data_IF_674391711896
#
_entry.id   IF_674391711896
#
_cell.length_a   1.000
_cell.length_b   1.000
_cell.length_c   1.000
_cell.angle_alpha   90.00
_cell.angle_beta   90.00
_cell.angle_gamma   90.00
#
_symmetry.space_group_name_H-M   'P 1'
#
loop_
_entity.id
_entity.type
_entity.pdbx_description
1 polymer ?
#
# COMPACT_ATOMS: atom_id res chain seq x y z
N UNK A 1 3.23 -29.81 9.92
CA UNK A 1 4.15 -28.60 9.09
C UNK A 1 3.55 -28.00 8.07
N UNK A 2 2.67 -26.99 8.45
CA UNK A 2 1.97 -26.24 7.36
C UNK A 2 2.78 -25.40 6.71
N UNK A 3 3.47 -25.08 5.90
CA UNK A 3 4.18 -24.47 4.79
C UNK A 3 3.06 -23.29 4.38
N UNK A 4 2.68 -22.40 5.12
CA UNK A 4 1.94 -21.20 4.47
C UNK A 4 2.81 -20.96 3.84
N UNK A 5 2.65 -20.72 1.99
CA UNK A 5 3.03 -20.63 0.81
C UNK A 5 2.75 -18.57 0.96
N UNK A 6 3.16 -18.07 1.71
CA UNK A 6 3.02 -16.77 1.94
C UNK A 6 3.71 -15.99 1.15
N UNK A 7 3.24 -15.14 0.04
CA UNK A 7 3.58 -15.03 -1.24
C UNK A 7 4.62 -13.22 -0.84
N UNK A 8 5.63 -13.90 -0.60
CA UNK A 8 6.69 -12.42 -0.12
C UNK A 8 6.78 -11.78 -1.07
N UNK A 9 6.41 -10.40 -0.93
CA UNK A 9 7.04 -9.09 -2.19
C UNK A 9 8.05 -8.41 -0.96
N UNK A 10 9.12 -8.23 -1.60
CA UNK A 10 10.35 -7.81 -0.93
C UNK A 10 10.36 -5.89 -1.17
N UNK A 11 10.80 -5.30 -0.04
CA UNK A 11 10.56 -3.86 -0.41
C UNK A 11 11.74 -3.34 -1.43
N UNK A 12 12.66 -4.39 -1.97
CA UNK A 12 13.47 -3.25 -3.06
C UNK A 12 12.54 -4.09 -4.67
N UNK A 13 12.06 -4.68 -4.38
CA UNK A 13 10.50 -4.54 -5.25
C UNK A 13 9.59 -3.45 -5.76
N UNK A 14 9.55 -2.92 -4.40
CA UNK A 14 8.22 -2.23 -4.62
C UNK A 14 9.07 -0.42 -4.26
N UNK A 15 10.36 -0.48 -3.90
CA UNK A 15 11.21 0.91 -3.21
C UNK A 15 11.53 1.70 -4.72
N UNK A 16 11.44 3.52 -4.32
CA UNK A 16 11.94 4.42 -5.08
C UNK A 16 13.23 4.14 -5.05
N UNK A 17 14.00 3.87 -6.13
CA UNK A 17 15.47 4.25 -6.49
C UNK A 17 15.74 4.47 -7.60
N UNK A 18 16.72 5.55 -8.07
CA UNK A 18 17.77 6.04 -7.21
C UNK A 18 17.29 7.13 -5.77
N UNK A 19 17.77 7.55 -4.70
CA UNK A 19 17.29 8.25 -4.24
C UNK A 19 17.58 10.11 -4.43
N UNK A 20 16.37 10.23 -4.57
CA UNK A 20 16.52 12.24 -4.52
C UNK A 20 17.20 12.75 -3.31
N UNK A 21 18.68 13.33 -3.37
CA UNK A 21 19.24 13.83 -2.19
C UNK A 21 19.84 15.19 -2.25
N UNK A 22 19.96 16.03 -0.69
CA UNK A 22 20.35 17.37 -0.75
C UNK A 22 21.01 17.60 0.36
N UNK A 23 21.99 19.24 0.10
CA UNK A 23 22.75 18.80 0.98
C UNK A 23 22.17 19.56 2.54
N UNK A 24 22.65 19.80 3.79
CA UNK A 24 21.88 20.38 5.09
C UNK A 24 22.01 21.22 4.84
N UNK A 25 22.63 22.49 4.13
CA UNK A 25 22.39 23.89 3.94
C UNK A 25 21.40 24.10 2.74
N UNK A 26 20.52 23.35 2.16
CA UNK A 26 19.51 23.35 0.95
C UNK A 26 18.40 24.01 1.37
N UNK A 27 17.98 25.07 0.98
CA UNK A 27 16.69 25.96 1.59
C UNK A 27 15.35 24.86 0.98
N UNK A 28 14.38 25.29 1.60
CA UNK A 28 13.38 24.68 1.86
C UNK A 28 12.53 25.14 0.32
N UNK A 29 12.62 25.94 0.05
CA UNK A 29 11.99 26.23 -1.58
C UNK A 29 12.93 25.48 -2.55
N UNK A 30 14.24 25.78 -2.88
CA UNK A 30 15.05 24.18 -3.32
C UNK A 30 14.61 22.88 -2.93
N UNK A 31 14.08 22.34 -1.97
CA UNK A 31 13.64 21.21 -1.78
C UNK A 31 12.27 21.30 -2.35
N UNK A 32 11.78 22.26 -2.12
CA UNK A 32 9.74 21.73 -2.66
C UNK A 32 10.09 22.00 -4.24
N UNK A 33 10.69 23.15 -4.82
CA UNK A 33 10.82 22.40 -6.36
C UNK A 33 11.60 21.40 -6.74
N UNK A 34 12.55 20.43 -6.10
CA UNK A 34 13.23 19.18 -6.09
C UNK A 34 12.16 17.88 -6.65
N UNK A 35 11.03 18.27 -5.13
CA UNK A 35 9.63 17.35 -4.85
C UNK A 35 8.91 17.76 -5.87
N UNK A 36 8.56 18.35 -6.52
CA UNK A 36 7.83 18.87 -7.92
C UNK A 36 8.10 18.33 -9.04
N UNK A 37 9.88 18.64 -9.22
CA UNK A 37 10.32 18.31 -10.44
C UNK A 37 10.61 16.98 -10.66
N UNK A 38 10.19 15.87 -9.73
CA UNK A 38 10.99 14.84 -9.93
C UNK A 38 9.64 13.58 -9.26
N UNK A 39 8.10 14.63 -9.09
CA UNK A 39 6.84 14.48 -8.80
C UNK A 39 6.92 13.37 -7.16
N UNK A 40 8.15 13.69 -6.35
CA UNK A 40 8.26 13.07 -5.18
C UNK A 40 7.59 13.89 -4.22
N UNK A 41 7.55 13.15 -2.88
CA UNK A 41 6.65 14.16 -1.48
C UNK A 41 8.30 13.72 -0.26
N UNK A 42 9.32 13.22 -0.80
CA UNK A 42 10.27 13.53 0.26
C UNK A 42 12.04 13.32 -0.65
N UNK A 43 12.90 14.53 -0.03
CA UNK A 43 14.08 14.19 -0.30
C UNK A 43 14.84 13.55 1.10
N UNK A 44 16.18 12.80 0.87
CA UNK A 44 16.67 12.47 1.85
C UNK A 44 18.26 14.04 2.00
N UNK A 45 18.51 13.98 3.20
CA UNK A 45 19.47 15.14 3.21
C UNK A 45 20.31 14.30 4.11
N UNK A 46 21.86 14.60 3.14
CA UNK A 46 23.24 13.95 3.45
C UNK A 46 24.29 15.40 3.65
N UNK A 47 25.19 14.66 4.39
CA UNK A 47 26.41 15.28 4.51
C UNK A 47 27.38 14.41 4.22
N UNK A 48 28.18 14.93 2.94
CA UNK A 48 28.75 14.05 2.10
C UNK A 48 27.99 12.51 1.57
N UNK A 49 28.82 11.50 2.02
CA UNK A 49 27.96 9.90 1.53
C UNK A 49 27.28 9.91 3.25
N UNK A 50 27.50 10.87 4.04
CA UNK A 50 26.25 10.34 5.38
C UNK A 50 24.92 10.48 5.14
N UNK A 51 23.99 9.73 5.52
CA UNK A 51 22.52 10.31 5.48
C UNK A 51 22.36 10.74 6.53
N UNK A 52 21.97 12.25 6.81
CA UNK A 52 21.76 12.91 8.39
C UNK A 52 19.78 12.75 8.73
N UNK A 53 18.97 12.86 7.08
CA UNK A 53 17.70 12.69 7.88
C UNK A 53 16.69 12.80 6.46
N UNK A 54 15.29 13.02 6.43
CA UNK A 54 14.48 13.33 5.66
C UNK A 54 14.02 14.57 5.64
N UNK A 55 13.57 15.13 4.79
CA UNK A 55 12.71 16.37 4.26
C UNK A 55 11.16 15.73 3.46
N UNK A 56 10.26 16.11 4.25
CA UNK A 56 9.15 15.21 3.08
C UNK A 56 8.34 17.07 3.37
N UNK A 57 7.20 16.42 2.07
CA UNK A 57 6.16 17.93 1.76
C UNK A 57 5.07 18.06 3.46
N UNK A 58 5.19 17.07 4.14
CA UNK A 58 4.60 17.40 5.54
C UNK A 58 5.83 18.29 6.35
N UNK A 59 6.58 18.17 6.35
CA UNK A 59 7.66 18.60 7.25
C UNK A 59 7.46 20.27 6.63
N UNK A 60 7.82 20.56 5.54
CA UNK A 60 7.51 22.05 5.14
C UNK A 60 6.73 22.26 4.96
N UNK A 61 5.01 22.04 4.77
CA UNK A 61 3.92 22.52 5.38
C UNK A 61 3.61 22.72 7.06
N UNK A 62 4.32 21.85 8.04
CA UNK A 62 3.81 21.81 9.37
C UNK A 62 5.21 22.58 10.15
N UNK A 63 6.58 23.17 9.32
CA UNK A 63 7.64 23.55 9.94
C UNK A 63 8.17 25.09 9.18
N UNK A 64 7.52 25.22 7.58
CA UNK A 64 7.65 26.39 7.19
C UNK A 64 6.25 26.74 6.68
N UNK A 65 5.58 26.47 6.35
CA UNK A 65 4.19 27.59 5.81
C UNK A 65 3.42 27.83 6.52
N UNK A 66 3.28 26.52 7.92
CA UNK A 66 2.27 27.21 8.91
C UNK A 66 2.99 27.76 10.17
N UNK A 67 4.11 27.75 10.16
CA UNK A 67 5.03 28.91 10.73
C UNK A 67 5.24 30.19 10.18
N UNK A 68 4.84 30.60 8.60
CA UNK A 68 4.75 31.63 8.01
C UNK A 68 6.14 32.45 7.71
N UNK A 69 7.23 31.02 8.09
CA UNK A 69 8.71 31.42 7.64
C UNK A 69 8.37 31.69 6.21
N UNK A 70 10.16 32.33 6.06
CA UNK A 70 10.10 32.67 4.28
C UNK A 70 10.67 30.68 3.75
N UNK A 71 10.37 30.41 2.90
CA UNK A 71 11.23 28.88 2.24
C UNK A 71 12.80 29.69 2.17
N UNK A 72 12.60 30.20 1.32
CA UNK A 72 14.12 30.70 0.91
C UNK A 72 15.40 30.80 1.96
N UNK A 73 14.95 31.18 2.99
CA UNK A 73 15.57 31.38 4.40
C UNK A 73 16.33 30.12 5.26
N UNK A 74 14.90 28.85 4.93
CA UNK A 74 14.89 28.14 6.07
C UNK A 74 15.42 27.14 5.10
N UNK A 75 17.01 26.06 6.23
CA UNK A 75 17.57 25.12 5.89
C UNK A 75 16.83 23.82 5.74
N UNK A 76 17.31 22.93 5.07
CA UNK A 76 16.67 21.06 5.27
C UNK A 76 17.15 21.31 6.96
N UNK A 77 18.32 21.05 7.25
CA UNK A 77 18.51 20.78 8.67
C UNK A 77 17.91 20.95 9.48
N UNK A 78 17.17 22.45 9.52
CA UNK A 78 16.35 22.65 10.14
C UNK A 78 14.84 22.81 10.06
N UNK A 79 14.32 21.41 9.21
CA UNK A 79 13.37 21.18 9.44
C UNK A 79 13.60 19.57 8.71
N UNK A 80 14.46 18.55 8.61
CA UNK A 80 14.30 17.55 8.64
C UNK A 80 13.90 17.26 9.76
N UNK A 81 13.46 15.70 9.57
CA UNK A 81 13.14 14.65 10.80
C UNK A 81 14.29 13.72 10.48
N UNK A 82 15.13 13.92 11.94
CA UNK A 82 16.52 13.09 11.80
C UNK A 82 16.31 11.99 13.56
N UNK A 83 17.06 10.97 13.33
CA UNK A 83 17.72 9.91 12.43
C UNK A 83 16.73 9.85 11.07
N UNK A 84 17.11 9.28 10.12
CA UNK A 84 16.22 8.91 8.76
C UNK A 84 15.89 6.95 9.93
N UNK A 85 14.87 7.01 9.37
CA UNK A 85 14.25 5.60 9.69
C UNK A 85 14.64 4.75 8.79
N UNK A 86 14.94 3.68 9.12
CA UNK A 86 15.45 2.83 7.75
C UNK A 86 14.85 0.86 7.75
N UNK A 87 15.03 0.35 7.00
CA UNK A 87 14.46 -1.56 6.69
C UNK A 87 15.18 -1.61 5.64
N UNK A 88 15.65 -3.05 5.49
CA UNK A 88 16.76 -3.58 4.99
C UNK A 88 15.74 -4.05 4.30
N UNK A 89 16.28 -3.69 2.79
CA UNK A 89 15.73 -4.44 1.13
C UNK A 89 15.38 -5.84 1.18
N UNK A 90 15.69 -6.78 1.76
CA UNK A 90 15.76 -7.83 1.48
C UNK A 90 14.28 -7.92 2.72
N UNK A 91 13.82 -7.28 3.60
CA UNK A 91 12.45 -7.51 4.03
C UNK A 91 11.22 -7.49 3.10
N UNK A 92 10.53 -8.02 3.75
CA UNK A 92 8.75 -7.95 3.48
C UNK A 92 8.37 -6.49 3.48
N UNK A 93 7.52 -6.40 2.33
CA UNK A 93 6.23 -5.11 2.32
C UNK A 93 5.57 -5.11 3.62
N UNK A 94 4.95 -6.62 4.60
CA UNK A 94 4.37 -6.32 5.57
C UNK A 94 5.09 -6.03 6.63
N UNK A 95 6.66 -6.01 6.91
CA UNK A 95 7.21 -5.53 8.01
C UNK A 95 8.16 -3.87 7.97
N UNK A 96 7.80 -3.65 6.85
CA UNK A 96 7.69 -2.42 6.19
C UNK A 96 6.74 -1.48 7.00
N UNK A 97 5.71 -2.22 6.48
CA UNK A 97 4.39 -1.41 6.75
C UNK A 97 3.96 -1.22 8.32
N UNK A 98 4.02 -2.40 9.52
CA UNK A 98 4.79 -2.20 10.64
C UNK A 98 5.32 -1.71 10.88
N UNK A 99 6.84 -1.48 10.72
CA UNK A 99 7.80 -0.86 11.02
C UNK A 99 7.25 0.74 10.81
N UNK A 100 6.48 1.25 9.69
CA UNK A 100 5.92 2.40 9.73
C UNK A 100 4.75 3.08 10.60
N UNK A 101 3.90 1.86 11.00
CA UNK A 101 3.01 2.23 12.05
C UNK A 101 3.74 2.43 13.69
N UNK A 102 4.54 1.62 13.82
CA UNK A 102 5.10 1.72 15.06
C UNK A 102 5.77 2.98 15.43
N UNK A 103 6.72 3.40 14.22
CA UNK A 103 6.94 4.64 14.35
C UNK A 103 6.42 5.83 14.05
N UNK A 104 5.13 5.98 13.58
CA UNK A 104 4.06 6.78 13.11
C UNK A 104 4.88 7.52 11.51
N UNK A 105 5.59 6.78 11.02
CA UNK A 105 6.07 7.85 9.98
C UNK A 105 5.49 7.02 8.14
N UNK A 106 5.49 7.41 7.49
CA UNK A 106 4.53 7.17 6.39
C UNK A 106 5.68 6.48 4.84
N UNK A 107 7.02 6.72 5.28
CA UNK A 107 8.59 6.55 4.51
C UNK A 107 9.21 6.22 5.38
N UNK A 108 10.46 4.62 4.81
CA UNK A 108 11.62 4.52 5.14
C UNK A 108 12.24 4.62 3.88
N UNK A 109 13.61 4.85 4.49
CA UNK A 109 14.68 4.82 3.73
C UNK A 109 14.99 3.23 3.53
N UNK A 110 15.40 2.78 2.17
CA UNK A 110 16.11 1.29 2.25
C UNK A 110 17.26 0.91 2.07
N UNK A 111 17.81 0.45 3.09
CA UNK A 111 19.23 0.01 3.08
C UNK A 111 19.48 -1.61 2.42
N UNK A 112 21.03 -1.36 1.88
CA UNK A 112 21.02 -2.88 1.21
C UNK A 112 23.06 -2.79 1.71
N UNK A 113 23.29 -3.88 2.56
CA UNK A 113 24.78 -3.61 2.88
C UNK A 113 25.36 -2.46 3.57
N UNK A 114 24.02 -2.05 4.69
CA UNK A 114 24.60 -0.57 5.52
C UNK A 114 23.92 0.81 4.35
N UNK A 115 24.23 1.09 3.32
CA UNK A 115 24.03 1.99 2.33
C UNK A 115 22.53 2.39 1.75
N UNK A 116 22.04 3.52 2.31
CA UNK A 116 20.57 4.05 1.64
C UNK A 116 20.75 3.71 0.46
N UNK A 117 19.72 2.81 -0.55
CA UNK A 117 19.62 2.76 -1.78
C UNK A 117 18.24 2.88 -2.50
N UNK A 118 17.34 3.30 -1.51
CA UNK A 118 15.99 3.97 -1.95
C UNK A 118 15.06 4.24 -0.81
N UNK A 119 14.04 4.30 -1.70
CA UNK A 119 13.35 4.78 -0.12
C UNK A 119 11.86 3.83 -0.80
N UNK A 120 11.22 3.88 0.12
CA UNK A 120 9.47 3.19 0.74
C UNK A 120 8.53 3.86 1.19
N UNK A 121 7.64 4.54 0.31
CA UNK A 121 6.50 4.79 1.46
C UNK A 121 5.48 4.02 1.61
N UNK A 122 4.12 4.07 2.26
CA UNK A 122 3.11 3.44 2.33
C UNK A 122 1.97 3.81 0.91
N UNK A 123 2.18 4.46 0.36
CA UNK A 123 1.69 4.46 -0.63
C UNK A 123 2.25 3.45 -2.01
N UNK A 124 3.62 2.89 -2.10
CA UNK A 124 4.14 2.21 -2.56
C UNK A 124 3.45 0.50 -2.37
N UNK A 125 3.53 1.38 -0.87
CA UNK A 125 2.91 -0.76 -0.31
C UNK A 125 1.51 -1.14 -0.51
N UNK A 126 0.85 0.13 -0.72
CA UNK A 126 -0.75 -0.23 -1.14
C UNK A 126 -0.53 -0.66 -2.45
N UNK A 127 0.18 0.39 -2.89
CA UNK A 127 -0.20 0.31 -4.72
C UNK A 127 0.05 -1.50 -5.21
N UNK A 128 0.84 -1.98 -4.76
CA UNK A 128 1.03 -3.29 -4.88
C UNK A 128 0.45 -4.92 -3.96
N UNK A 129 -0.89 -4.54 -3.48
CA UNK A 129 -1.83 -5.21 -2.78
C UNK A 129 -2.75 -5.88 -3.40
N UNK A 130 -3.45 -5.02 -4.99
CA UNK A 130 -4.31 -5.71 -5.44
C UNK A 130 -3.60 -6.88 -6.05
N UNK A 131 -2.45 -6.59 -6.45
CA UNK A 131 -1.77 -8.09 -7.20
C UNK A 131 -1.27 -9.15 -6.04
N UNK A 132 -1.14 -9.05 -5.37
CA UNK A 132 -0.99 -9.59 -4.53
C UNK A 132 -2.16 -10.64 -3.58
N UNK A 133 -3.45 -9.92 -3.83
CA UNK A 133 -4.90 -10.32 -3.72
C UNK A 133 -5.16 -11.37 -4.78
N UNK A 134 -4.56 -11.25 -5.90
CA UNK A 134 -4.55 -11.95 -7.15
C UNK A 134 -3.97 -13.06 -7.21
N UNK A 135 -2.65 -13.04 -6.80
CA UNK A 135 -1.45 -14.01 -6.47
C UNK A 135 -2.27 -15.21 -5.48
N UNK A 136 -2.55 -14.46 -3.78
CA UNK A 136 -3.15 -15.43 -3.71
C UNK A 136 -4.66 -16.36 -3.69
N UNK A 137 -5.61 -15.34 -4.33
CA UNK A 137 -7.05 -16.03 -5.07
C UNK A 137 -6.37 -17.20 -6.19
N UNK A 138 -5.65 -16.85 -6.96
CA UNK A 138 -5.11 -17.60 -7.55
C UNK A 138 -4.40 -19.39 -7.09
N UNK A 139 -3.22 -18.61 -5.91
CA UNK A 139 -3.27 -19.56 -5.60
C UNK A 139 -3.65 -20.55 -4.99
N UNK A 140 -5.22 -19.99 -4.32
CA UNK A 140 -6.35 -20.77 -3.13
C UNK A 140 -7.10 -21.47 -4.56
N UNK A 141 -7.07 -20.84 -5.48
CA UNK A 141 -7.77 -21.89 -6.74
C UNK A 141 -7.12 -23.17 -7.11
N UNK A 142 -6.05 -23.04 -7.57
CA UNK A 142 -5.13 -24.15 -7.31
C UNK A 142 -5.01 -25.20 -6.56
N UNK A 143 -4.81 -24.96 -4.94
CA UNK A 143 -4.69 -25.86 -4.08
C UNK A 143 -5.80 -26.90 -3.55
N UNK A 144 -7.21 -25.93 -4.45
CA UNK A 144 -8.37 -26.43 -3.45
C UNK A 144 -8.82 -27.17 -4.54
N UNK A 145 -7.54 -27.81 -5.67
CA UNK A 145 -7.91 -28.61 -6.88
C UNK A 145 -9.69 -28.54 -6.98
N UNK A 146 -9.11 -28.00 -8.60
CA UNK A 146 -10.85 -27.42 -9.05
C UNK A 146 -11.90 -28.59 -9.07
N UNK A 147 -12.23 -28.64 -7.77
CA UNK A 147 -14.01 -28.88 -7.61
C UNK A 147 -15.02 -27.77 -6.98
N UNK A 148 -15.85 -27.09 -7.87
CA UNK A 148 -16.84 -26.47 -7.18
C UNK A 148 -16.80 -25.03 -7.46
N UNK A 149 -17.04 -24.23 -8.16
CA UNK A 149 -17.22 -22.37 -8.11
C UNK A 149 -18.12 -22.24 -6.67
N UNK A 150 -17.21 -21.90 -5.62
CA UNK A 150 -17.89 -21.27 -4.63
C UNK A 150 -18.24 -20.13 -5.20
N UNK A 151 -18.93 -19.81 -5.57
CA UNK A 151 -19.10 -18.45 -5.94
C UNK A 151 -19.59 -17.76 -4.58
N UNK A 152 -18.65 -16.85 -4.97
CA UNK A 152 -18.40 -15.29 -3.92
C UNK A 152 -19.62 -14.87 -3.49
N UNK A 153 -20.69 -15.19 -2.42
CA UNK A 153 -21.31 -14.77 -1.65
C UNK A 153 -21.52 -13.17 -2.07
N UNK A 154 -22.06 -11.68 -2.16
CA UNK A 154 -22.05 -10.78 -2.34
C UNK A 154 -23.32 -10.29 -1.20
N UNK A 155 -22.96 -9.36 -0.57
CA UNK A 155 -24.33 -8.69 0.13
C UNK A 155 -24.80 -7.46 -0.44
N UNK A 156 -26.08 -7.54 -0.30
CA UNK A 156 -26.67 -6.62 -1.34
C UNK A 156 -28.19 -6.76 -1.32
N UNK A 157 -28.65 -6.39 -1.59
CA UNK A 157 -30.25 -6.22 -2.44
C UNK A 157 -30.48 -7.16 -3.52
N UNK A 158 -31.60 -8.36 -3.42
CA UNK A 158 -32.02 -9.58 -4.08
C UNK A 158 -32.26 -8.96 -5.25
N UNK A 159 -32.15 -9.40 -6.44
CA UNK A 159 -33.12 -8.81 -7.22
C UNK A 159 -34.31 -9.49 -7.94
N UNK A 160 -34.71 -10.59 -7.36
CA UNK A 160 -35.67 -10.97 -7.25
C UNK A 160 -36.83 -10.21 -6.21
N UNK A 161 -36.22 -10.56 -4.86
CA UNK A 161 -37.56 -10.04 -4.30
C UNK A 161 -37.08 -8.73 -3.31
N UNK A 162 -36.23 -7.94 -3.78
CA UNK A 162 -35.76 -6.55 -3.26
C UNK A 162 -35.30 -7.02 -1.97
N UNK A 163 -35.26 -7.92 -1.45
CA UNK A 163 -34.73 -7.91 0.36
C UNK A 163 -33.18 -7.78 0.36
N UNK A 164 -32.76 -7.52 1.24
CA UNK A 164 -31.40 -7.27 1.89
C UNK A 164 -31.28 -8.78 2.09
N UNK A 165 -29.73 -9.44 1.56
CA UNK A 165 -29.26 -10.72 2.21
C UNK A 165 -28.06 -10.13 2.37
N UNK A 166 -26.77 -11.04 3.01
CA UNK A 166 -25.28 -11.22 2.93
C UNK A 166 -25.17 -12.33 1.95
N UNK A 167 -25.78 -13.46 2.04
CA UNK A 167 -25.23 -14.41 0.91
C UNK A 167 -26.23 -14.58 -1.02
N UNK A 168 -25.96 -13.31 -1.09
CA UNK A 168 -26.49 -13.59 -2.52
C UNK A 168 -25.57 -14.17 -3.83
N UNK A 169 -25.44 -14.78 -4.71
CA UNK A 169 -24.99 -15.81 -5.46
C UNK A 169 -25.91 -15.00 -6.80
N UNK A 170 -24.80 -15.04 -7.73
CA UNK A 170 -25.15 -14.75 -9.27
C UNK A 170 -25.28 -15.61 -9.79
N UNK A 171 -26.85 -16.05 -10.46
CA UNK A 171 -27.27 -16.61 -11.33
C UNK A 171 -27.65 -15.84 -12.52
N UNK A 172 -27.22 -16.23 -14.01
CA UNK A 172 -27.55 -15.66 -15.19
C UNK A 172 -27.55 -14.28 -15.29
N UNK A 173 -26.63 -13.29 -14.00
CA UNK A 173 -26.20 -12.04 -14.21
C UNK A 173 -27.34 -11.43 -12.85
N UNK A 174 -27.79 -12.05 -12.60
CA UNK A 174 -28.75 -11.51 -11.16
C UNK A 174 -27.90 -12.26 -10.34
N UNK A 175 -28.30 -11.48 -8.91
CA UNK A 175 -27.74 -11.59 -7.65
C UNK A 175 -29.15 -12.02 -6.74
N UNK A 176 -29.65 -13.03 -6.69
CA UNK A 176 -30.26 -14.20 -5.70
C UNK A 176 -29.89 -14.02 -4.35
N UNK A 177 -31.01 -14.16 -3.37
CA UNK A 177 -30.88 -14.54 -2.05
C UNK A 177 -31.31 -16.50 -2.31
N UNK A 178 -31.09 -16.74 -0.95
CA UNK A 178 -31.08 -18.01 -0.58
C UNK A 178 -32.39 -18.61 -0.43
N UNK A 179 -33.21 -17.87 -0.01
CA UNK A 179 -34.92 -17.92 -0.08
C UNK A 179 -35.30 -17.81 -1.75
N UNK A 180 -34.62 -17.10 -2.90
CA UNK A 180 -35.32 -17.02 -4.06
C UNK A 180 -34.86 -18.14 -4.88
N UNK A 181 -33.39 -18.72 -4.22
CA UNK A 181 -33.25 -19.55 -4.94
C UNK A 181 -33.66 -21.45 -4.58
N UNK A 182 -33.92 -21.23 -3.65
CA UNK A 182 -34.45 -22.26 -3.23
C UNK A 182 -36.23 -22.33 -3.57
N UNK A 183 -36.63 -21.09 -3.64
CA UNK A 183 -38.41 -21.15 -4.30
C UNK A 183 -38.25 -21.60 -5.94
N UNK A 184 -36.93 -20.89 -6.94
CA UNK A 184 -36.75 -21.47 -7.96
C UNK A 184 -36.46 -22.69 -8.22
N UNK A 185 -35.85 -23.57 -7.58
CA UNK A 185 -35.56 -24.96 -7.52
C UNK A 185 -36.64 -25.61 -7.23
N UNK A 186 -37.70 -25.66 -6.39
CA UNK A 186 -38.76 -26.06 -5.89
C UNK A 186 -39.64 -25.88 -7.16
N UNK A 187 -40.24 -25.18 -8.08
CA UNK A 187 -40.86 -24.46 -9.30
C UNK A 187 -40.27 -25.17 -10.59
N UNK A 188 -38.71 -25.73 -10.83
CA UNK A 188 -38.12 -26.59 -11.70
C UNK A 188 -38.33 -27.56 -11.34
N UNK A 189 -38.30 -28.37 -9.99
CA UNK A 189 -38.66 -29.79 -9.75
C UNK A 189 -40.70 -30.01 -9.80
N UNK A 190 -41.63 -29.14 -9.85
CA UNK A 190 -42.70 -29.23 -10.23
C UNK A 190 -42.96 -29.05 -11.70
N UNK A 191 -42.12 -28.73 -12.78
CA UNK A 191 -42.88 -28.38 -14.29
C UNK A 191 -42.39 -29.83 -14.65
N UNK A 192 -41.31 -31.09 -14.38
CA UNK A 192 -40.88 -31.82 -14.94
C UNK A 192 -41.35 -32.84 -14.09
N UNK A 193 -42.49 -32.99 -13.26
CA UNK A 193 -43.32 -34.28 -12.56
C UNK A 193 -44.69 -33.76 -13.00
#
# INVERSE_FOLDING_TARGET
>A
LERSIATKVLVREVMNSPVISGPENETADQLAKKMVKYSIGSVIIIDGEDVKGIVTDRDLVNKVVAKNLLPSEVKAKDVMSSPLQTIESEKDVTDAARLMRKLGVKRLGVTYKGKVVGIVSMSDIIGVTPEIIDIISEKARILSGGSGQRASSVSGYCDNCNQWSDNLLEIDGKFICEECRIDQSRRDDEETA
#
